data_IF_429401593973
#
_entry.id   IF_429401593973
#
_cell.length_a   1.000
_cell.length_b   1.000
_cell.length_c   1.000
_cell.angle_alpha   90.00
_cell.angle_beta   90.00
_cell.angle_gamma   90.00
#
_symmetry.space_group_name_H-M   'P 1'
#
loop_
_entity.id
_entity.type
_entity.pdbx_description
1 polymer ?
#
# COMPACT_ATOMS: atom_id res chain seq x y z
N UNK A 1 22.54 9.86 7.43
CA UNK A 1 21.08 9.33 7.19
C UNK A 1 20.30 9.70 5.88
N UNK A 2 19.97 8.37 5.60
CA UNK A 2 20.01 8.58 4.14
C UNK A 2 18.38 8.93 4.06
N UNK A 3 17.56 9.86 3.31
CA UNK A 3 16.44 10.36 3.30
C UNK A 3 15.61 9.12 2.64
N UNK A 4 15.03 8.42 2.90
CA UNK A 4 14.06 7.47 2.00
C UNK A 4 13.61 8.52 0.83
N UNK A 5 14.76 7.95 -0.93
CA UNK A 5 14.35 8.73 -2.00
C UNK A 5 13.52 8.54 -2.40
N UNK A 6 12.04 7.90 -2.26
CA UNK A 6 11.29 6.82 -3.06
C UNK A 6 9.88 7.49 -3.01
N UNK A 7 9.51 8.96 -2.93
CA UNK A 7 8.52 9.78 -3.23
C UNK A 7 8.32 10.35 -4.19
N UNK A 8 9.24 10.40 -4.77
CA UNK A 8 9.81 11.49 -5.88
C UNK A 8 9.45 10.47 -6.80
N UNK A 9 9.29 9.54 -6.81
CA UNK A 9 8.65 8.90 -8.48
C UNK A 9 7.48 9.89 -8.87
N UNK A 10 8.05 10.86 -10.00
CA UNK A 10 6.99 11.25 -11.02
C UNK A 10 5.69 11.53 -10.59
N UNK A 11 5.49 12.65 -9.47
CA UNK A 11 4.19 13.11 -9.67
C UNK A 11 3.56 13.04 -11.28
N UNK A 12 2.78 12.69 -11.50
CA UNK A 12 2.11 12.59 -13.01
C UNK A 12 1.57 14.91 -12.61
N UNK A 13 1.92 15.50 -13.23
CA UNK A 13 1.25 16.55 -13.31
C UNK A 13 -0.18 16.62 -12.75
N UNK A 14 -1.25 16.17 -12.91
CA UNK A 14 -2.31 15.92 -12.47
C UNK A 14 -2.65 15.38 -10.88
N UNK A 15 -1.70 14.86 -10.74
CA UNK A 15 -1.71 14.61 -8.92
C UNK A 15 -0.58 15.50 -7.82
N UNK A 16 0.13 16.34 -8.66
CA UNK A 16 0.58 16.98 -7.82
C UNK A 16 -0.23 17.94 -6.91
N UNK A 17 -1.60 18.50 -7.17
CA UNK A 17 -2.08 18.93 -6.44
C UNK A 17 -3.10 18.17 -4.96
N UNK A 18 -2.81 17.38 -4.98
CA UNK A 18 -3.12 16.62 -3.70
C UNK A 18 -1.75 16.54 -3.01
N UNK A 19 -0.33 17.31 -2.85
CA UNK A 19 0.97 17.00 -2.30
C UNK A 19 1.09 18.44 -1.64
N UNK A 20 1.42 18.70 -0.74
CA UNK A 20 2.26 19.65 0.17
C UNK A 20 3.53 19.56 -0.75
N UNK A 21 4.08 21.16 -0.80
CA UNK A 21 5.36 21.48 -1.29
C UNK A 21 6.24 20.33 -0.09
N UNK A 22 7.12 19.82 -0.76
CA UNK A 22 8.14 19.09 -0.21
C UNK A 22 7.72 17.38 -0.33
N UNK A 23 6.70 17.12 -1.19
CA UNK A 23 5.72 15.62 -1.41
C UNK A 23 5.55 15.02 -0.50
N UNK A 24 4.85 15.35 0.47
CA UNK A 24 4.02 14.46 1.65
C UNK A 24 2.21 14.99 1.08
N UNK A 25 1.78 14.07 1.24
CA UNK A 25 0.23 14.19 0.77
C UNK A 25 -0.48 15.17 1.32
N UNK A 26 -0.97 15.95 0.98
CA UNK A 26 -2.17 17.00 1.83
C UNK A 26 -3.07 16.46 2.92
N UNK A 27 -2.72 15.75 3.25
CA UNK A 27 -3.68 15.25 4.30
C UNK A 27 -3.27 14.73 5.53
N UNK A 28 -4.57 15.61 6.34
CA UNK A 28 -5.87 15.21 6.46
C UNK A 28 -6.80 17.39 6.01
N UNK A 29 -5.31 17.95 5.86
CA UNK A 29 -6.28 19.72 5.30
C UNK A 29 -6.69 19.32 4.35
N UNK A 30 -6.43 18.77 2.81
CA UNK A 30 -6.29 18.82 1.60
C UNK A 30 -7.98 17.94 1.39
N UNK A 31 -8.32 17.05 2.60
CA UNK A 31 -9.40 16.33 2.22
C UNK A 31 -10.94 17.16 1.86
N UNK A 32 -11.60 16.18 1.32
CA UNK A 32 -12.40 16.97 0.66
C UNK A 32 -14.24 17.53 1.87
N UNK A 33 -13.86 16.35 2.49
CA UNK A 33 -14.40 16.61 3.75
C UNK A 33 -14.72 15.63 4.98
N UNK A 34 -15.27 15.89 6.13
CA UNK A 34 -14.85 15.41 7.37
C UNK A 34 -15.38 13.72 7.24
N UNK A 35 -16.39 13.59 6.69
CA UNK A 35 -16.69 12.19 6.21
C UNK A 35 -15.68 11.25 5.82
N UNK A 36 -15.39 12.16 4.83
CA UNK A 36 -14.01 11.48 3.98
C UNK A 36 -12.69 11.23 5.07
N UNK A 37 -12.53 12.01 6.00
CA UNK A 37 -11.11 11.98 6.90
C UNK A 37 -11.83 10.78 7.86
N UNK A 38 -13.42 10.52 8.08
CA UNK A 38 -13.33 9.54 9.16
C UNK A 38 -13.65 8.65 8.56
N UNK A 39 -13.62 8.40 7.40
CA UNK A 39 -13.70 7.11 6.35
C UNK A 39 -11.92 6.44 5.87
N UNK A 40 -11.22 7.28 5.66
CA UNK A 40 -9.96 6.72 5.21
C UNK A 40 -9.42 6.61 7.21
N UNK A 41 -9.93 7.43 8.20
CA UNK A 41 -9.19 7.05 9.81
C UNK A 41 -9.81 5.35 10.48
N UNK A 42 -10.78 4.84 9.67
CA UNK A 42 -11.33 3.62 10.03
C UNK A 42 -10.85 2.84 9.17
N UNK A 43 -10.36 2.51 8.09
CA UNK A 43 -9.08 2.00 7.13
C UNK A 43 -8.44 1.27 8.82
N UNK A 44 -8.43 0.09 8.34
CA UNK A 44 -7.01 -0.74 9.03
C UNK A 44 -5.82 -0.64 8.60
N UNK A 45 -4.52 -1.45 9.17
CA UNK A 45 -3.88 -1.41 8.23
C UNK A 45 -4.00 -3.05 7.60
N UNK A 46 -3.06 -3.33 6.30
CA UNK A 46 -3.22 -4.38 5.73
C UNK A 46 -3.11 -5.52 6.57
N UNK A 47 -2.08 -5.81 7.34
CA UNK A 47 -1.37 -6.62 7.87
C UNK A 47 -2.73 -6.91 9.42
N UNK A 48 -3.62 -5.67 10.10
CA UNK A 48 -4.50 -6.06 11.08
C UNK A 48 -5.83 -6.76 10.00
N UNK A 49 -5.86 -6.48 9.05
CA UNK A 49 -7.40 -7.02 8.18
C UNK A 49 -7.28 -8.22 8.10
N UNK A 50 -6.09 -8.82 7.40
CA UNK A 50 -5.22 -9.84 6.87
C UNK A 50 -5.67 -10.83 8.08
N UNK A 51 -5.05 -9.98 9.48
CA UNK A 51 -5.00 -11.17 10.67
C UNK A 51 -6.28 -11.78 11.92
N UNK A 52 -7.20 -10.40 11.11
CA UNK A 52 -8.46 -10.40 11.79
C UNK A 52 -9.66 -11.90 11.08
N UNK A 53 -9.44 -12.17 9.64
CA UNK A 53 -9.83 -13.08 8.89
C UNK A 53 -9.07 -13.99 8.94
N UNK A 54 -7.96 -14.81 9.22
CA UNK A 54 -7.27 -16.06 8.27
C UNK A 54 -6.34 -16.43 9.83
N UNK A 55 -6.86 -17.37 10.12
CA UNK A 55 -6.21 -18.15 11.16
C UNK A 55 -4.42 -19.09 10.78
N UNK A 56 -4.59 -19.47 9.71
CA UNK A 56 -3.37 -20.68 9.39
C UNK A 56 -2.62 -19.98 8.49
N UNK A 57 -3.16 -19.36 7.20
CA UNK A 57 -2.01 -18.66 6.20
C UNK A 57 -1.49 -17.48 6.29
N UNK A 58 -1.58 -16.51 7.76
CA UNK A 58 -1.37 -15.05 8.08
C UNK A 58 0.14 -14.79 7.43
N UNK A 59 1.57 -15.03 7.24
CA UNK A 59 2.50 -14.66 7.05
C UNK A 59 2.41 -14.93 5.49
N UNK A 60 2.62 -16.08 4.49
CA UNK A 60 2.48 -15.58 3.35
C UNK A 60 1.68 -14.81 1.95
N UNK A 61 0.09 -15.10 2.79
CA UNK A 61 -0.71 -14.51 2.32
C UNK A 61 -0.26 -12.93 2.28
N UNK A 62 -0.41 -12.30 3.56
CA UNK A 62 0.26 -10.86 4.09
C UNK A 62 1.23 -10.30 2.62
N UNK A 63 2.44 -11.38 3.12
CA UNK A 63 3.62 -11.28 1.80
C UNK A 63 3.40 -11.11 0.51
N UNK A 64 2.77 -11.62 0.56
CA UNK A 64 1.85 -11.78 -1.50
C UNK A 64 1.28 -10.54 -1.50
N UNK A 65 0.02 -9.52 -0.72
CA UNK A 65 -0.53 -9.13 -0.92
C UNK A 65 0.29 -7.49 -0.33
N UNK A 66 1.45 -7.54 0.26
CA UNK A 66 2.24 -6.38 -0.11
C UNK A 66 3.25 -6.09 -1.08
N UNK A 67 3.60 -7.43 -1.73
CA UNK A 67 4.40 -7.50 -2.76
C UNK A 67 3.37 -7.00 -4.59
N UNK A 68 2.00 -7.45 -3.82
CA UNK A 68 0.79 -6.73 -5.17
C UNK A 68 0.69 -5.29 -5.22
N UNK A 69 0.57 -4.95 -3.22
CA UNK A 69 -0.08 -3.35 -3.43
C UNK A 69 1.10 -2.65 -2.97
N UNK A 70 2.48 -2.62 -3.98
CA UNK A 70 3.46 -2.03 -3.78
C UNK A 70 3.04 -0.66 -4.44
N UNK A 71 3.47 0.08 -3.51
CA UNK A 71 3.07 1.90 -3.81
C UNK A 71 3.79 2.06 -5.27
N UNK A 72 5.40 2.11 -5.54
CA UNK A 72 6.01 2.04 -6.42
C UNK A 72 6.02 0.87 -7.78
N UNK A 73 5.54 0.87 -8.74
CA UNK A 73 5.21 0.34 -10.31
C UNK A 73 6.74 -0.57 -10.01
N UNK A 74 7.58 -0.28 -10.26
CA UNK A 74 8.93 -0.93 -10.28
C UNK A 74 9.12 -2.12 -9.50
N UNK A 75 9.09 -1.90 -7.65
CA UNK A 75 8.75 -2.64 -6.74
C UNK A 75 7.47 -4.01 -6.74
N UNK A 76 6.59 -3.55 -7.60
CA UNK A 76 5.63 -4.56 -7.36
C UNK A 76 5.94 -5.86 -8.29
N UNK A 77 4.96 -6.94 -7.44
CA UNK A 77 5.22 -7.93 -8.06
C UNK A 77 4.75 -8.54 -9.61
N UNK A 78 5.17 -9.20 -10.34
CA UNK A 78 4.39 -9.60 -11.32
C UNK A 78 3.70 -10.29 -11.15
N UNK A 79 2.62 -10.31 -12.30
CA UNK A 79 1.49 -12.03 -12.25
C UNK A 79 2.31 -13.22 -12.16
N UNK A 80 3.64 -12.96 -13.03
CA UNK A 80 4.09 -14.34 -12.74
C UNK A 80 4.77 -14.94 -11.62
N UNK A 81 5.24 -13.64 -11.03
CA UNK A 81 6.10 -13.80 -10.08
C UNK A 81 5.30 -13.84 -8.69
N UNK A 82 4.19 -13.46 -8.61
CA UNK A 82 3.08 -13.81 -7.86
C UNK A 82 2.27 -14.84 -7.42
N UNK A 83 2.34 -15.66 -8.87
CA UNK A 83 1.77 -17.32 -9.13
C UNK A 83 3.02 -18.35 -8.84
N UNK A 84 3.95 -17.49 -8.90
CA UNK A 84 5.21 -18.64 -8.34
C UNK A 84 5.22 -18.36 -6.76
N UNK A 85 4.87 -17.78 -5.74
CA UNK A 85 4.45 -17.17 -4.25
C UNK A 85 4.45 -18.16 -3.20
N UNK A 86 5.03 -18.33 -2.19
CA UNK A 86 4.73 -19.51 -1.46
C UNK A 86 3.81 -19.89 -0.82
N UNK A 87 2.55 -18.46 -0.99
CA UNK A 87 1.57 -18.64 -0.60
C UNK A 87 0.98 -19.98 -1.42
N UNK A 88 0.90 -19.56 -2.89
CA UNK A 88 -0.10 -20.88 -3.43
C UNK A 88 0.92 -22.32 -3.87
N UNK A 89 2.07 -22.77 -3.25
CA UNK A 89 2.94 -23.73 -2.67
C UNK A 89 2.78 -24.10 -1.58
N UNK A 90 2.37 -23.58 -0.40
CA UNK A 90 1.92 -24.39 0.93
C UNK A 90 0.66 -25.14 0.94
N UNK A 91 -0.08 -25.15 -0.06
CA UNK A 91 -1.18 -26.04 -0.01
C UNK A 91 -1.21 -27.00 -0.83
N UNK A 92 -0.51 -27.64 -0.72
CA UNK A 92 -0.17 -28.99 -1.40
C UNK A 92 0.75 -29.59 0.01
#
# INVERSE_FOLDING_TARGET
>A
MQKPLFLFVKYSSSASKYFKRGAHLNWPEGAVSRESIRAVRKLDRLKDLVSRHLEYSRSSLTDLLYGLLRFEPTERLTAREALEHPFFKDQT
#
